data_IF_703535683579
#
_entry.id   IF_703535683579
#
_cell.length_a   1.000
_cell.length_b   1.000
_cell.length_c   1.000
_cell.angle_alpha   90.00
_cell.angle_beta   90.00
_cell.angle_gamma   90.00
#
_symmetry.space_group_name_H-M   'P 1'
#
loop_
_entity.id
_entity.type
_entity.pdbx_description
1 polymer ?
#
# COMPACT_ATOMS: atom_id res chain seq x y z
N UNK A 1 -2.27 -15.24 -16.48
CA UNK A 1 -2.27 -16.40 -15.69
C UNK A 1 -1.40 -16.47 -14.47
N UNK A 2 -0.32 -16.32 -14.66
CA UNK A 2 1.06 -15.84 -13.83
C UNK A 2 1.26 -14.92 -13.13
N UNK A 3 0.84 -13.51 -13.94
CA UNK A 3 0.86 -12.42 -14.00
C UNK A 3 0.60 -11.83 -12.32
N UNK A 4 -0.11 -12.43 -11.63
CA UNK A 4 -0.10 -12.05 -9.92
C UNK A 4 0.91 -12.21 -9.16
N UNK A 5 1.50 -13.72 -9.46
CA UNK A 5 2.50 -14.56 -8.50
C UNK A 5 3.37 -13.71 -9.32
N UNK A 6 3.76 -13.20 -10.30
CA UNK A 6 5.06 -12.48 -10.80
C UNK A 6 4.69 -11.11 -9.96
N UNK A 7 4.11 -10.06 -9.99
CA UNK A 7 3.93 -8.87 -9.70
C UNK A 7 3.91 -9.01 -7.89
N UNK A 8 3.34 -10.05 -7.53
CA UNK A 8 3.31 -10.39 -6.64
C UNK A 8 4.98 -10.39 -5.57
N UNK A 9 5.40 -11.41 -6.56
CA UNK A 9 6.99 -12.34 -6.19
C UNK A 9 8.23 -10.38 -6.14
N UNK A 10 7.82 -9.95 -7.11
CA UNK A 10 8.04 -8.09 -7.12
C UNK A 10 8.21 -7.29 -6.64
N UNK A 11 6.85 -7.24 -5.94
CA UNK A 11 6.56 -6.29 -4.87
C UNK A 11 7.39 -7.22 -3.65
N UNK A 12 7.10 -8.49 -3.12
CA UNK A 12 7.55 -9.20 -1.93
C UNK A 12 9.37 -8.73 -1.93
N UNK A 13 9.92 -8.52 -3.16
CA UNK A 13 11.26 -8.26 -3.53
C UNK A 13 11.63 -6.60 -2.79
N UNK A 14 10.82 -5.80 -3.98
CA UNK A 14 10.85 -4.47 -3.15
C UNK A 14 10.88 -4.37 -2.14
N UNK A 15 9.59 -4.60 -1.05
CA UNK A 15 9.45 -4.42 0.44
C UNK A 15 11.29 -5.15 1.22
N UNK A 16 11.56 -6.36 0.53
CA UNK A 16 12.64 -6.83 1.05
C UNK A 16 13.95 -5.70 0.97
N UNK A 17 13.81 -5.56 -0.08
CA UNK A 17 15.18 -5.08 -0.62
C UNK A 17 15.03 -3.89 0.41
N UNK A 18 13.85 -3.19 0.60
CA UNK A 18 13.30 -1.60 1.43
C UNK A 18 14.05 -1.57 2.68
N UNK A 19 13.79 -3.07 3.32
CA UNK A 19 13.87 -3.02 4.02
C UNK A 19 12.63 -3.08 5.54
N UNK A 20 11.89 -3.12 4.44
CA UNK A 20 10.11 -2.76 4.86
C UNK A 20 9.80 -4.04 5.58
N UNK A 21 10.35 -5.23 5.42
CA UNK A 21 9.94 -6.73 6.63
C UNK A 21 10.44 -6.37 7.89
N UNK A 22 11.99 -5.41 8.10
CA UNK A 22 12.08 -5.18 9.51
C UNK A 22 10.90 -4.40 10.58
N UNK A 23 11.35 -5.57 11.75
CA UNK A 23 10.00 -4.90 12.56
C UNK A 23 10.63 -3.56 13.47
N UNK A 24 12.02 -3.25 13.56
CA UNK A 24 12.39 -1.72 13.98
C UNK A 24 12.36 -0.60 12.87
N UNK A 25 11.88 -0.74 11.68
CA UNK A 25 11.34 0.02 10.68
C UNK A 25 9.79 0.30 11.07
N UNK A 26 9.34 -1.24 11.27
CA UNK A 26 7.72 -0.47 11.25
C UNK A 26 7.55 0.33 12.75
N UNK A 27 7.63 -0.22 13.61
CA UNK A 27 7.69 -0.22 14.91
C UNK A 27 8.71 1.73 15.33
N UNK A 28 9.74 2.13 14.32
CA UNK A 28 10.04 3.12 14.08
C UNK A 28 9.33 4.01 13.38
N UNK A 29 8.67 3.77 12.41
CA UNK A 29 7.29 4.89 11.53
C UNK A 29 5.88 4.78 12.81
N UNK A 30 5.71 4.02 13.80
CA UNK A 30 4.51 4.05 15.14
C UNK A 30 5.30 4.85 16.03
N UNK A 31 6.55 4.79 16.36
CA UNK A 31 7.14 6.07 17.51
C UNK A 31 7.45 7.30 16.76
N UNK A 32 7.05 7.43 15.40
CA UNK A 32 7.51 8.33 14.70
C UNK A 32 9.43 8.92 14.79
N UNK A 33 10.02 7.95 14.78
CA UNK A 33 11.31 7.80 14.64
C UNK A 33 12.41 7.44 12.98
N UNK A 34 11.51 6.94 12.62
CA UNK A 34 11.83 6.54 11.42
C UNK A 34 10.71 6.41 10.67
N UNK A 35 10.84 7.56 9.41
CA UNK A 35 9.58 7.19 8.64
C UNK A 35 9.47 7.13 7.21
N UNK A 36 10.75 5.66 7.05
CA UNK A 36 11.16 5.22 5.84
C UNK A 36 10.24 4.48 5.08
N UNK A 37 9.09 3.50 5.76
CA UNK A 37 8.13 3.04 5.35
C UNK A 37 7.65 3.72 4.85
N UNK A 38 6.69 4.82 5.63
CA UNK A 38 5.62 6.17 5.12
C UNK A 38 5.93 6.55 4.13
N UNK A 39 7.17 7.01 4.26
CA UNK A 39 7.71 7.39 2.46
C UNK A 39 8.04 6.23 1.68
N UNK A 40 7.99 5.11 1.49
CA UNK A 40 7.75 3.98 0.57
C UNK A 40 6.29 3.80 0.16
N UNK A 41 5.20 3.76 1.03
CA UNK A 41 3.80 3.74 0.79
C UNK A 41 3.57 5.10 -0.10
N UNK A 42 4.11 6.51 0.91
CA UNK A 42 3.34 7.77 -0.14
C UNK A 42 4.10 7.62 -1.48
N UNK A 43 5.22 7.63 -1.39
CA UNK A 43 5.84 7.37 -3.16
C UNK A 43 5.15 6.42 -3.55
N UNK A 44 4.82 5.22 -3.47
CA UNK A 44 3.65 4.48 -4.67
C UNK A 44 2.65 4.97 -4.16
N UNK A 45 1.72 5.54 -4.14
CA UNK A 45 0.78 6.19 -3.88
C UNK A 45 0.71 7.60 -4.61
N UNK A 46 1.49 8.46 -4.94
CA UNK A 46 2.43 9.48 -5.43
C UNK A 46 1.93 9.11 -7.43
N UNK A 47 3.00 8.04 -7.10
CA UNK A 47 3.93 7.33 -8.43
C UNK A 47 2.35 6.95 -9.67
N UNK A 48 1.44 6.36 -8.87
CA UNK A 48 0.37 5.63 -8.97
C UNK A 48 -0.78 6.20 -9.52
N UNK A 49 -0.61 7.46 -8.38
CA UNK A 49 -2.08 8.61 -8.88
C UNK A 49 -1.56 9.29 -10.64
N UNK A 50 0.00 9.73 -10.37
CA UNK A 50 0.31 10.18 -11.31
C UNK A 50 0.33 9.56 -12.55
N UNK A 51 0.58 8.46 -12.59
CA UNK A 51 0.73 7.83 -14.22
C UNK A 51 -0.87 7.39 -14.44
N UNK A 52 -2.13 6.88 -13.44
CA UNK A 52 -3.31 6.75 -13.85
C UNK A 52 -3.69 7.90 -13.91
N UNK A 53 -4.08 9.36 -13.52
CA UNK A 53 -4.06 10.77 -13.51
C UNK A 53 -3.41 11.30 -15.08
N UNK A 54 -2.65 11.12 -15.12
CA UNK A 54 -2.16 11.40 -16.84
C UNK A 54 -2.34 10.86 -17.78
N UNK A 55 -2.94 9.67 -17.44
CA UNK A 55 -3.41 8.55 -18.84
C UNK A 55 -4.76 8.77 -18.43
N UNK A 56 -5.61 9.11 -18.04
CA UNK A 56 -6.69 9.60 -17.95
C UNK A 56 -7.01 10.61 -18.45
N UNK A 57 -6.15 12.13 -18.45
CA UNK A 57 -6.30 12.95 -19.33
C UNK A 57 -5.72 12.68 -20.76
N UNK A 58 -4.85 11.95 -21.28
CA UNK A 58 -4.71 11.71 -22.14
C UNK A 58 -5.47 10.48 -23.25
N UNK A 59 -6.18 10.23 -22.40
CA UNK A 59 -7.60 8.96 -22.70
C UNK A 59 -6.62 7.98 -23.22
N UNK A 60 -5.57 7.34 -22.88
CA UNK A 60 -4.17 6.40 -22.98
C UNK A 60 -4.86 4.82 -22.55
N UNK A 61 -5.96 5.01 -22.10
CA UNK A 61 -6.43 3.53 -21.21
C UNK A 61 -7.68 3.23 -20.76
N UNK A 62 -7.89 2.16 -20.20
CA UNK A 62 -9.10 1.94 -19.42
C UNK A 62 -9.18 2.66 -18.06
N UNK A 63 -10.19 3.61 -17.90
CA UNK A 63 -10.83 4.16 -16.76
C UNK A 63 -10.57 3.07 -15.20
N UNK A 64 -9.50 3.66 -14.13
CA UNK A 64 -9.40 3.16 -13.12
C UNK A 64 -10.60 2.50 -12.32
N UNK A 65 -10.59 1.38 -11.46
CA UNK A 65 -11.63 1.22 -11.37
C UNK A 65 -11.60 1.46 -9.69
N UNK A 66 -12.44 2.17 -9.27
CA UNK A 66 -12.63 3.10 -8.10
C UNK A 66 -13.35 2.41 -7.35
N UNK A 67 -13.27 1.91 -6.21
CA UNK A 67 -13.80 0.73 -5.12
C UNK A 67 -15.07 2.23 -4.66
N UNK A 68 -16.40 2.01 -4.50
CA UNK A 68 -17.32 2.91 -3.87
C UNK A 68 -17.11 2.85 -2.54
N UNK A 69 -17.28 4.00 -1.55
CA UNK A 69 -17.23 4.51 -0.39
C UNK A 69 -18.52 3.03 0.40
N UNK A 70 -18.62 2.54 1.16
CA UNK A 70 -19.48 1.89 1.64
C UNK A 70 -19.55 1.77 3.47
N UNK A 71 -20.08 3.30 3.42
CA UNK A 71 -20.12 3.70 5.14
C UNK A 71 -19.39 3.49 5.92
N UNK A 72 -20.25 2.86 6.98
CA UNK A 72 -19.37 2.30 8.42
C UNK A 72 -19.18 0.89 8.01
N UNK A 73 -19.19 0.20 6.81
CA UNK A 73 -18.36 -0.90 6.53
C UNK A 73 -16.99 -0.73 6.37
N UNK A 74 -16.54 0.26 5.86
CA UNK A 74 -15.15 1.13 6.08
C UNK A 74 -14.54 1.09 7.34
N UNK A 75 -15.01 1.70 8.63
CA UNK A 75 -14.69 1.95 9.52
C UNK A 75 -14.48 1.15 10.32
N UNK A 76 -15.62 -0.05 10.22
CA UNK A 76 -15.39 -1.24 11.10
C UNK A 76 -14.56 -2.10 10.86
N UNK A 77 -14.04 -2.42 9.16
CA UNK A 77 -13.33 -3.14 8.68
C UNK A 77 -11.92 -2.64 8.74
N UNK A 78 -11.57 -1.07 9.08
CA UNK A 78 -10.45 -1.07 9.08
C UNK A 78 -10.21 -0.91 10.55
N UNK A 79 -10.98 -0.93 11.25
CA UNK A 79 -10.42 -1.05 13.02
C UNK A 79 -10.33 -2.53 13.24
N UNK A 80 -10.92 -3.19 12.96
CA UNK A 80 -10.70 -4.95 13.10
C UNK A 80 -9.46 -5.88 11.91
N UNK A 81 -9.00 -5.15 10.99
CA UNK A 81 -8.30 -5.49 10.08
C UNK A 81 -6.72 -4.72 11.39
N UNK A 82 -6.83 -3.34 11.06
CA UNK A 82 -5.74 -2.76 12.13
C UNK A 82 -5.79 -3.89 13.63
N UNK A 83 -6.70 -4.22 13.98
CA UNK A 83 -6.49 -4.65 15.54
C UNK A 83 -5.64 -5.81 15.18
N UNK A 84 -6.15 -6.54 14.32
CA UNK A 84 -5.75 -8.03 13.79
C UNK A 84 -4.19 -7.74 12.84
N UNK A 85 -4.11 -7.08 12.69
CA UNK A 85 -2.39 -6.92 12.65
C UNK A 85 -1.57 -6.32 13.89
N UNK A 86 -2.13 -5.95 14.70
CA UNK A 86 -1.43 -5.51 15.85
C UNK A 86 -0.99 -6.52 16.44
N UNK A 87 -2.13 -7.30 16.95
CA UNK A 87 -2.17 -8.64 17.34
C UNK A 87 -1.26 -9.59 17.16
N UNK A 88 -1.37 -9.76 15.20
CA UNK A 88 -0.47 -10.71 14.70
C UNK A 88 1.49 -10.08 14.92
N UNK A 89 1.82 -9.65 15.33
CA UNK A 89 2.84 -8.78 15.56
C UNK A 89 3.44 -8.49 14.59
N UNK A 90 2.52 -7.84 13.80
CA UNK A 90 2.56 -6.57 12.63
C UNK A 90 2.65 -5.13 13.50
#
# INVERSE_FOLDING_TARGET
>A
MWDGLIIGALFGFALHRGGLTRYSRIIGTLLMKDFKAMKFMFAGLAITTLIYGMGDLLELGPAQRINGYFGMGHIIGGILFGAGMGLAGL
#
